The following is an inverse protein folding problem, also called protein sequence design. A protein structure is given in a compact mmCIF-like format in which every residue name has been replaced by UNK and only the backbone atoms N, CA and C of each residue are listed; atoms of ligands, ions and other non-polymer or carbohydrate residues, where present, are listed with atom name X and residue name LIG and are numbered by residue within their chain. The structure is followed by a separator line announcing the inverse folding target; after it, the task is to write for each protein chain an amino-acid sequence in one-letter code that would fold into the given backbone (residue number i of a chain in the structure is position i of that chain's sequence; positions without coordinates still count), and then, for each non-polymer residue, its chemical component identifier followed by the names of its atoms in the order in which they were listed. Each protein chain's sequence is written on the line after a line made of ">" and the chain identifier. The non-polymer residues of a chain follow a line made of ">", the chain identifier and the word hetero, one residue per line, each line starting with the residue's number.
data_IF_643881166849
#
_entry.id   IF_643881166849
#
_cell.length_a   1.000
_cell.length_b   1.000
_cell.length_c   1.000
_cell.angle_alpha   90.00
_cell.angle_beta   90.00
_cell.angle_gamma   90.00
#
_symmetry.space_group_name_H-M   'P 1'
#
loop_
_entity.id
_entity.type
_entity.pdbx_description
1 polymer ?
#
# COMPACT_ATOMS: atom_id res chain seq x y z
N UNK A 1 -13.93 -24.99 -15.87
CA UNK A 1 -13.09 -24.69 -14.55
C UNK A 1 -12.84 -26.32 -13.83
N UNK A 2 -11.59 -26.07 -13.27
CA UNK A 2 -11.18 -27.16 -12.39
C UNK A 2 -11.75 -27.03 -10.82
N UNK A 3 -12.09 -28.55 -10.43
CA UNK A 3 -13.44 -28.67 -9.48
C UNK A 3 -12.21 -27.48 -8.38
N UNK A 4 -13.21 -26.98 -7.46
CA UNK A 4 -13.09 -26.09 -6.04
C UNK A 4 -11.73 -26.75 -4.90
N UNK A 5 -11.83 -28.03 -5.34
CA UNK A 5 -11.23 -28.91 -4.40
C UNK A 5 -9.88 -29.15 -5.15
N UNK A 6 -9.45 -29.04 -6.16
CA UNK A 6 -8.19 -29.41 -6.79
C UNK A 6 -7.63 -27.86 -6.76
N UNK A 7 -8.48 -27.19 -7.05
CA UNK A 7 -7.74 -25.38 -7.46
C UNK A 7 -7.43 -24.88 -5.73
N UNK A 8 -8.13 -25.16 -5.14
CA UNK A 8 -7.75 -25.06 -3.25
C UNK A 8 -6.60 -26.02 -2.91
N UNK A 9 -6.68 -27.09 -2.91
CA UNK A 9 -5.42 -27.91 -2.60
C UNK A 9 -4.13 -27.52 -2.27
N UNK A 10 -3.86 -28.17 -0.89
CA UNK A 10 -2.90 -27.41 -0.14
C UNK A 10 -2.55 -26.13 0.27
N UNK A 11 -3.46 -25.63 0.13
CA UNK A 11 -3.59 -23.59 0.33
C UNK A 11 -3.70 -23.70 2.07
N UNK A 12 -2.44 -23.16 2.87
CA UNK A 12 -2.18 -22.94 4.31
C UNK A 12 -2.24 -21.84 4.69
N UNK A 13 -1.93 -20.59 3.49
CA UNK A 13 -2.59 -19.24 3.88
C UNK A 13 -3.35 -17.98 2.85
N UNK A 14 -3.99 -17.16 3.47
CA UNK A 14 -4.94 -16.43 2.80
C UNK A 14 -4.00 -15.04 2.71
N UNK A 15 -3.95 -14.45 1.47
CA UNK A 15 -3.27 -12.85 1.65
C UNK A 15 -5.03 -12.40 1.19
N UNK A 16 -5.30 -11.30 2.01
CA UNK A 16 -6.37 -10.50 1.91
C UNK A 16 -6.33 -9.25 1.19
N UNK A 17 -6.70 -8.43 -0.44
CA UNK A 17 -6.94 -6.99 -0.06
C UNK A 17 -7.68 -6.39 0.83
N UNK A 18 -8.39 -5.28 1.15
CA UNK A 18 -8.58 -4.37 2.11
C UNK A 18 -10.13 -4.21 1.76
N UNK A 19 -9.39 -2.52 0.97
CA UNK A 19 -10.27 -2.21 -0.47
C UNK A 19 -11.18 -2.69 -1.34
N UNK A 20 -12.47 -2.61 -1.52
CA UNK A 20 -13.35 -3.81 -2.49
C UNK A 20 -13.15 -5.20 -2.46
N UNK A 21 -12.65 -5.36 -0.99
CA UNK A 21 -12.75 -7.06 -0.69
C UNK A 21 -13.34 -7.24 0.91
N UNK A 22 -12.85 -6.34 1.43
CA UNK A 22 -12.97 -6.19 3.31
C UNK A 22 -14.64 -5.37 3.39
N UNK A 23 -13.93 -3.72 2.66
CA UNK A 23 -14.83 -2.60 2.82
C UNK A 23 -14.94 -1.61 2.10
N UNK A 24 -15.48 -1.07 1.24
CA UNK A 24 -15.31 0.07 0.46
C UNK A 24 -15.33 1.66 1.10
N UNK A 25 -14.78 2.29 0.98
CA UNK A 25 -13.88 3.49 1.55
C UNK A 25 -15.26 4.69 1.48
N UNK A 26 -15.38 5.49 1.98
CA UNK A 26 -16.73 6.65 2.17
C UNK A 26 -16.47 7.88 3.08
N UNK A 27 -16.86 8.49 3.38
CA UNK A 27 -17.60 9.49 4.02
C UNK A 27 -17.77 8.89 5.28
N UNK A 28 -17.19 9.51 7.07
CA UNK A 28 -17.30 8.76 7.71
C UNK A 28 -16.38 7.51 8.16
N UNK A 29 -15.60 6.79 6.75
CA UNK A 29 -14.62 5.68 7.53
C UNK A 29 -15.04 4.26 6.51
N UNK A 30 -16.35 4.43 5.87
CA UNK A 30 -16.87 3.98 4.82
C UNK A 30 -17.38 2.69 5.33
N UNK A 31 -18.15 1.51 4.60
CA UNK A 31 -19.38 0.66 5.03
C UNK A 31 -18.15 -0.87 4.75
N UNK A 32 -18.30 -1.83 5.95
CA UNK A 32 -18.40 -3.43 4.90
C UNK A 32 -19.10 -3.90 3.87
N UNK A 33 -17.80 -4.76 3.24
CA UNK A 33 -18.74 -4.97 2.19
C UNK A 33 -19.69 -6.67 3.55
N UNK A 34 -21.09 -6.84 2.53
CA UNK A 34 -21.73 -7.84 3.05
C UNK A 34 -20.87 -9.22 3.03
N UNK A 35 -21.11 -9.60 4.69
CA UNK A 35 -20.41 -11.08 4.80
C UNK A 35 -18.81 -10.98 4.75
N UNK A 36 -18.01 -10.15 4.68
CA UNK A 36 -16.88 -9.98 4.84
C UNK A 36 -16.45 -10.02 6.65
N UNK A 37 -16.79 -9.65 7.59
CA UNK A 37 -16.76 -9.55 8.66
C UNK A 37 -16.74 -10.81 9.15
N UNK A 38 -17.37 -11.90 8.76
CA UNK A 38 -17.98 -13.06 8.99
C UNK A 38 -17.10 -14.39 8.55
N UNK A 39 -16.46 -13.65 7.27
CA UNK A 39 -16.07 -14.47 6.44
C UNK A 39 -13.86 -14.32 7.08
N UNK A 40 -13.84 -12.67 7.49
CA UNK A 40 -12.40 -12.73 8.40
C UNK A 40 -12.44 -13.85 9.69
N UNK A 41 -14.14 -13.13 10.47
CA UNK A 41 -13.65 -14.52 11.99
C UNK A 41 -13.46 -15.81 11.51
N UNK A 42 -14.15 -16.42 9.92
CA UNK A 42 -14.09 -17.88 10.01
C UNK A 42 -12.52 -18.32 9.36
N UNK A 43 -12.25 -17.36 8.63
CA UNK A 43 -10.89 -17.65 8.33
C UNK A 43 -9.70 -17.63 9.75
N UNK A 44 -10.17 -16.64 10.38
CA UNK A 44 -9.37 -16.52 11.94
C UNK A 44 -8.97 -17.68 12.63
N UNK A 45 -11.00 -18.38 12.74
CA UNK A 45 -10.41 -19.59 13.41
C UNK A 45 -10.28 -20.68 13.08
N UNK A 46 -10.27 -20.74 11.78
CA UNK A 46 -9.46 -22.47 10.73
C UNK A 46 -8.10 -22.19 10.77
N UNK A 47 -6.98 -23.36 10.22
CA UNK A 47 -6.23 -23.26 10.15
C UNK A 47 -5.44 -22.35 9.21
N UNK A 48 -5.99 -21.97 8.58
CA UNK A 48 -5.09 -20.74 7.33
C UNK A 48 -4.49 -19.92 8.06
N UNK A 49 -3.23 -19.71 7.28
CA UNK A 49 -2.85 -17.98 8.16
C UNK A 49 -3.48 -17.09 7.49
N UNK A 50 -3.42 -15.67 8.26
CA UNK A 50 -4.28 -14.70 7.38
C UNK A 50 -3.23 -13.63 7.34
N UNK A 51 -3.32 -12.88 6.65
CA UNK A 51 -2.74 -11.65 6.12
C UNK A 51 -3.06 -10.86 5.23
N UNK A 52 -3.11 -9.37 6.02
CA UNK A 52 -3.90 -8.07 5.13
C UNK A 52 -2.61 -7.70 4.24
N UNK A 53 -3.15 -7.67 3.04
CA UNK A 53 -2.18 -6.72 1.64
C UNK A 53 -2.52 -5.79 1.10
N UNK A 54 -2.62 -4.59 1.09
CA UNK A 54 -3.42 -3.19 1.04
C UNK A 54 -2.17 -2.84 0.27
N UNK A 55 -2.91 -1.50 -1.03
CA UNK A 55 -1.65 -0.40 -1.14
C UNK A 55 -2.30 1.03 -0.81
N UNK A 56 -3.27 0.58 0.41
CA UNK A 56 -3.24 1.74 0.83
C UNK A 56 -2.20 2.47 1.41
N UNK A 57 -2.44 4.13 0.90
CA UNK A 57 -1.47 4.79 1.07
C UNK A 57 -1.89 6.44 1.37
N UNK A 58 -2.77 6.31 1.70
CA UNK A 58 -3.26 8.23 2.31
C UNK A 58 -3.46 7.91 4.08
N UNK A 59 -3.76 6.61 4.54
CA UNK A 59 -3.71 6.21 5.72
C UNK A 59 -2.60 5.48 6.40
N UNK A 60 -2.24 5.71 7.37
CA UNK A 60 -1.40 5.19 7.78
C UNK A 60 -2.18 3.55 8.40
N UNK A 61 -1.06 2.59 8.97
CA UNK A 61 -1.77 1.30 9.52
C UNK A 61 -2.41 1.57 10.58
N UNK A 62 -1.92 2.23 11.28
CA UNK A 62 -2.62 2.45 12.76
C UNK A 62 -3.99 2.95 12.59
N UNK A 63 -3.99 4.04 11.53
CA UNK A 63 -5.66 4.26 11.20
C UNK A 63 -6.16 3.32 11.04
N UNK A 64 -6.05 2.70 9.99
CA UNK A 64 -6.46 1.75 9.02
C UNK A 64 -7.12 0.71 9.54
N UNK A 65 -6.22 -0.17 10.41
CA UNK A 65 -6.76 -1.04 11.56
C UNK A 65 -7.75 -0.70 12.70
N UNK A 66 -7.64 0.62 13.06
CA UNK A 66 -8.70 1.47 13.57
C UNK A 66 -9.59 1.48 13.44
N UNK A 67 -9.56 1.84 12.15
CA UNK A 67 -11.11 1.40 11.30
C UNK A 67 -11.90 0.55 10.77
N UNK A 68 -10.94 -0.24 10.78
CA UNK A 68 -11.47 -1.60 10.30
C UNK A 68 -11.95 -2.29 11.57
N UNK A 69 -11.20 -2.36 13.19
CA UNK A 69 -11.97 -2.67 14.13
C UNK A 69 -13.09 -1.91 14.86
N UNK A 70 -13.92 -0.55 14.36
CA UNK A 70 -14.65 -0.10 14.54
C UNK A 70 -15.74 -0.14 13.39
N UNK A 71 -15.37 -1.07 12.13
CA UNK A 71 -16.49 -1.71 11.45
C UNK A 71 -16.67 -3.73 11.87
N UNK A 72 -15.68 -3.51 12.92
CA UNK A 72 -16.24 -5.45 13.29
C UNK A 72 -15.01 -6.08 13.15
N UNK A 73 -13.84 -6.08 12.64
CA UNK A 73 -13.17 -6.77 11.87
C UNK A 73 -12.03 -6.81 13.10
N UNK A 74 -11.69 -8.79 13.36
CA UNK A 74 -10.81 -8.83 13.84
C UNK A 74 -9.69 -8.90 12.90
N UNK A 75 -8.70 -7.73 14.09
CA UNK A 75 -7.51 -7.51 12.58
C UNK A 75 -6.65 -6.38 13.89
N UNK A 76 -5.39 -6.77 13.36
CA UNK A 76 -3.84 -5.82 13.76
C UNK A 76 -2.62 -5.10 13.22
N UNK A 77 -2.54 -4.86 13.26
CA UNK A 77 -1.15 -3.47 12.56
C UNK A 77 -0.15 -4.78 12.27
N UNK A 78 0.27 -5.46 12.75
CA UNK A 78 1.20 -6.53 13.31
C UNK A 78 0.72 -7.94 11.70
N UNK A 79 -0.49 -7.77 11.30
CA UNK A 79 -1.31 -8.55 9.76
C UNK A 79 -1.20 -7.87 8.94
N UNK A 80 -0.98 -6.29 8.63
CA UNK A 80 -1.27 -5.78 7.64
C UNK A 80 0.19 -5.51 7.09
N UNK A 81 -0.30 -6.18 5.80
CA UNK A 81 1.18 -5.52 4.78
C UNK A 81 1.10 -4.33 4.18
N UNK A 82 1.31 -2.97 4.25
CA UNK A 82 1.15 -1.91 3.52
C UNK A 82 2.25 -1.33 2.48
N UNK A 83 2.29 -0.43 1.89
CA UNK A 83 3.82 0.07 0.55
C UNK A 83 4.53 0.79 1.91
N UNK A 84 3.94 1.97 2.96
CA UNK A 84 4.91 2.89 3.22
C UNK A 84 5.55 1.99 4.28
N UNK A 85 5.85 0.85 4.77
CA UNK A 85 6.57 0.28 6.03
C UNK A 85 7.73 -0.72 5.32
N UNK A 86 7.54 -1.55 3.49
CA UNK A 86 7.92 -1.75 3.15
C UNK A 86 8.82 -0.52 2.15
N UNK A 87 8.80 0.37 1.80
CA UNK A 87 9.34 1.58 1.61
C UNK A 87 10.61 2.13 2.62
N UNK A 88 9.93 2.39 4.06
CA UNK A 88 10.95 2.65 4.88
C UNK A 88 11.85 1.58 5.20
N UNK A 89 12.08 0.46 4.83
CA UNK A 89 12.83 -0.63 4.67
C UNK A 89 13.67 -0.74 3.92
N UNK A 90 13.24 0.21 2.84
CA UNK A 90 14.43 0.04 1.33
C UNK A 90 14.98 1.54 1.51
N UNK A 91 14.39 2.43 2.23
CA UNK A 91 15.02 3.87 2.31
C UNK A 91 16.26 3.98 3.25
N UNK A 92 15.86 3.09 4.58
CA UNK A 92 17.29 2.29 5.62
C UNK A 92 18.12 1.44 4.91
N UNK A 93 17.69 0.38 4.18
CA UNK A 93 19.35 -0.18 4.04
C UNK A 93 19.44 0.19 2.77
N UNK A 94 19.39 1.76 2.11
CA UNK A 94 19.81 2.32 0.57
C UNK A 94 20.51 3.59 1.21
N UNK A 95 20.43 4.11 2.56
CA UNK A 95 20.63 4.97 2.77
C UNK A 95 19.81 6.54 2.19
N UNK A 96 18.93 6.05 1.85
CA UNK A 96 17.93 6.84 0.96
C UNK A 96 17.15 7.96 2.09
N UNK A 97 16.74 9.27 1.93
CA UNK A 97 16.15 10.37 2.66
C UNK A 97 15.06 10.74 1.70
N UNK A 98 14.52 10.45 2.08
CA UNK A 98 12.73 11.05 0.70
C UNK A 98 12.23 12.40 1.23
N UNK A 99 12.27 13.44 -0.27
CA UNK A 99 11.04 13.98 -0.59
C UNK A 99 9.90 13.73 -0.44
N UNK A 100 8.93 14.04 0.71
CA UNK A 100 7.44 12.42 0.69
C UNK A 100 6.59 13.95 -0.10
N UNK A 101 6.33 13.02 -1.32
CA UNK A 101 5.25 13.60 -1.77
C UNK A 101 3.57 12.53 -1.55
N UNK A 102 3.62 13.21 -0.38
CA UNK A 102 2.13 11.85 0.32
C UNK A 102 1.05 12.38 0.92
N UNK A 103 -0.01 11.87 1.59
CA UNK A 103 -1.31 12.39 1.73
C UNK A 103 -1.17 12.61 3.53
N UNK A 104 -1.37 13.49 4.16
CA UNK A 104 -0.35 13.98 5.55
C UNK A 104 -1.22 12.52 6.82
N UNK A 105 -2.27 12.14 6.32
CA UNK A 105 -2.49 10.86 6.75
C UNK A 105 -1.56 9.48 6.99
N UNK A 106 -0.38 9.76 6.40
CA UNK A 106 0.56 8.65 6.12
C UNK A 106 2.01 9.37 6.35
N UNK A 107 1.91 10.24 7.10
CA UNK A 107 3.06 10.56 7.18
C UNK A 107 3.43 10.27 8.48
N UNK A 108 2.72 9.61 9.44
CA UNK A 108 3.34 9.36 10.66
C UNK A 108 4.06 7.45 10.28
N UNK A 109 4.05 7.09 9.43
CA UNK A 109 4.34 5.58 9.29
C UNK A 109 6.06 6.12 8.62
N UNK A 110 6.80 6.95 8.31
CA UNK A 110 7.85 8.10 7.91
C UNK A 110 8.26 8.55 9.11
N UNK A 111 7.66 8.48 9.99
CA UNK A 111 8.67 9.21 11.37
C UNK A 111 9.93 9.19 11.72
N UNK A 112 10.52 8.41 11.62
CA UNK A 112 11.57 7.53 12.04
C UNK A 112 12.69 7.23 11.01
N UNK A 113 11.86 8.20 9.69
CA UNK A 113 12.72 8.18 8.44
C UNK A 113 13.19 9.85 8.56
N UNK A 114 14.83 9.64 8.21
CA UNK A 114 15.63 11.34 7.73
C UNK A 114 14.87 11.46 6.78
N UNK A 115 14.00 13.11 6.91
CA UNK A 115 13.97 13.46 5.40
C UNK A 115 14.42 14.62 5.05
N UNK A 116 15.44 14.95 6.13
CA UNK A 116 16.45 16.05 6.05
C UNK A 116 17.23 16.20 4.17
N UNK A 117 17.88 16.95 3.38
CA UNK A 117 18.73 17.07 2.28
C UNK A 117 18.18 15.67 1.49
N UNK A 118 17.37 15.70 0.85
CA UNK A 118 16.79 14.64 0.05
C UNK A 118 17.53 14.20 -0.72
N UNK A 119 17.45 12.81 -0.95
CA UNK A 119 18.41 11.79 -1.99
C UNK A 119 17.04 11.68 -3.14
N UNK A 120 16.25 11.46 -2.62
CA UNK A 120 15.53 10.49 -3.45
C UNK A 120 13.60 11.34 -3.53
N UNK A 121 12.65 11.02 -3.85
CA UNK A 121 11.58 11.17 -3.76
C UNK A 121 10.26 9.92 -3.62
N UNK A 122 10.09 9.82 -2.08
CA UNK A 122 8.31 8.88 -2.73
C UNK A 122 7.09 9.76 -2.49
N UNK A 123 6.49 9.15 -3.96
CA UNK A 123 5.29 9.26 -3.71
C UNK A 123 4.41 8.54 -3.61
N UNK A 124 3.01 8.83 -2.75
CA UNK A 124 2.27 7.99 -2.43
C UNK A 124 0.42 8.64 -3.09
N UNK A 125 -0.31 8.30 -3.36
CA UNK A 125 -1.84 8.52 -3.24
C UNK A 125 -1.77 9.69 -2.07
N UNK A 126 -1.45 10.88 -2.69
CA UNK A 126 -1.98 12.54 -2.10
C UNK A 126 -3.09 12.83 -2.43
N UNK A 127 -4.02 12.56 -3.23
CA UNK A 127 -5.25 13.30 -2.85
C UNK A 127 -5.11 14.64 -3.41
N UNK A 128 -5.81 15.32 -2.82
CA UNK A 128 -5.49 16.83 -2.75
C UNK A 128 -4.00 17.51 -2.49
N UNK A 129 -3.06 16.84 -2.01
CA UNK A 129 -1.74 17.16 -2.14
C UNK A 129 -1.22 17.01 -3.05
N UNK A 130 -1.75 16.10 -4.18
CA UNK A 130 -1.26 16.49 -5.45
C UNK A 130 -1.20 17.87 -6.48
N UNK A 131 -1.16 18.94 -5.57
CA UNK A 131 -0.85 20.44 -5.92
C UNK A 131 0.30 20.51 -6.82
N UNK A 132 0.17 21.78 -7.63
CA UNK A 132 1.29 21.82 -8.89
C UNK A 132 2.28 22.25 -7.97
N UNK A 133 2.45 23.04 -6.75
CA UNK A 133 3.66 23.31 -5.62
C UNK A 133 4.20 22.19 -5.54
N UNK A 134 3.67 21.20 -4.90
CA UNK A 134 3.58 19.88 -4.01
C UNK A 134 4.52 18.74 -5.22
N UNK A 135 4.03 18.87 -6.44
CA UNK A 135 4.44 18.36 -7.82
C UNK A 135 5.71 18.87 -8.28
N UNK A 136 5.84 20.01 -8.49
CA UNK A 136 7.07 21.28 -8.67
C UNK A 136 7.97 20.67 -7.86
N UNK A 137 7.95 21.10 -6.31
CA UNK A 137 8.77 21.12 -5.41
C UNK A 137 9.28 19.36 -5.76
N UNK A 138 8.91 18.41 -5.46
CA UNK A 138 9.38 16.81 -6.32
C UNK A 138 10.46 16.72 -7.44
N UNK A 139 9.83 17.44 -8.15
CA UNK A 139 10.50 17.22 -9.62
C UNK A 139 11.54 18.19 -9.63
N UNK A 140 11.49 18.97 -8.79
CA UNK A 140 12.85 20.20 -8.72
C UNK A 140 14.06 19.58 -7.83
N UNK A 141 13.57 18.57 -6.38
CA UNK A 141 14.85 17.65 -5.45
C UNK A 141 14.98 16.77 -6.46
N UNK A 142 14.23 15.76 -8.00
CA UNK A 142 14.94 14.68 -8.55
C UNK A 142 15.72 15.75 -9.88
N UNK A 143 15.54 16.68 -10.40
CA UNK A 143 16.03 17.10 -11.24
C UNK A 143 17.69 17.74 -10.42
N UNK A 144 17.81 17.77 -9.27
CA UNK A 144 18.97 18.77 -8.79
C UNK A 144 20.01 16.93 -8.07
N UNK A 145 19.65 16.10 -8.65
CA UNK A 145 20.33 14.70 -8.18
C UNK A 145 21.07 14.47 -8.83
N UNK A 146 21.96 13.67 -8.85
CA UNK A 146 22.86 13.14 -9.78
C UNK A 146 22.30 11.76 -10.32
N UNK A 147 21.81 11.02 -9.06
CA UNK A 147 21.57 9.94 -8.99
C UNK A 147 20.07 9.89 -8.71
N UNK A 148 18.58 10.40 -9.53
CA UNK A 148 17.57 10.64 -8.66
C UNK A 148 16.59 9.20 -9.00
N UNK A 149 16.38 8.98 -7.85
CA UNK A 149 15.43 7.74 -7.21
C UNK A 149 14.08 8.17 -6.35
N UNK A 150 13.28 8.09 -8.03
CA UNK A 150 12.01 7.78 -7.59
C UNK A 150 10.77 6.37 -7.03
N UNK A 151 10.45 6.68 -5.64
CA UNK A 151 9.56 5.24 -5.46
C UNK A 151 8.44 5.84 -5.73
N UNK A 152 7.25 4.78 -5.86
CA UNK A 152 6.13 5.09 -5.82
C UNK A 152 5.37 3.94 -5.06
N UNK A 153 4.45 4.44 -4.06
CA UNK A 153 3.58 3.34 -3.18
C UNK A 153 2.61 2.91 -4.17
N UNK A 154 2.70 2.10 -5.07
CA UNK A 154 1.63 1.57 -6.27
C UNK A 154 1.78 2.60 -7.51
N UNK A 155 1.21 1.56 -8.14
CA UNK A 155 0.85 2.40 -9.47
C UNK A 155 -0.41 2.11 -10.53
N UNK A 156 -1.60 2.12 -9.73
CA UNK A 156 -2.75 2.56 -10.00
C UNK A 156 -3.49 3.09 -10.71
N UNK A 157 -4.18 2.80 -11.40
CA UNK A 157 -4.60 4.38 -12.55
C UNK A 157 -5.32 5.33 -11.69
N UNK A 158 -6.63 4.78 -11.61
CA UNK A 158 -7.67 5.13 -10.55
C UNK A 158 -8.36 4.47 -9.01
N UNK A 159 -9.21 4.89 -8.75
CA UNK A 159 -10.15 3.82 -7.55
C UNK A 159 -11.32 4.37 -7.89
N UNK A 160 -11.95 3.86 -6.99
CA UNK A 160 -13.73 3.99 -6.65
C UNK A 160 -13.66 4.99 -5.14
N UNK A 161 -14.59 5.47 -5.39
CA UNK A 161 -15.07 6.26 -4.03
C UNK A 161 -16.57 6.42 -4.70
N UNK A 162 -17.31 7.24 -3.40
CA UNK A 162 -18.78 7.57 -3.09
C UNK A 162 -19.14 8.89 -4.36
N UNK A 163 -17.79 9.54 -4.33
CA UNK A 163 -18.45 10.47 -5.11
C UNK A 163 -17.81 10.62 -6.56
N UNK A 164 -17.26 9.24 -7.03
CA UNK A 164 -17.09 9.33 -8.30
C UNK A 164 -15.63 8.23 -8.41
N UNK A 165 -14.94 8.03 -10.18
CA UNK A 165 -13.51 7.86 -9.70
C UNK A 165 -12.69 8.71 -9.71
N UNK A 166 -11.35 8.58 -8.73
CA UNK A 166 -10.65 9.53 -8.29
C UNK A 166 -9.21 8.86 -9.14
N UNK A 167 -8.14 10.10 -9.59
CA UNK A 167 -6.93 9.38 -10.03
C UNK A 167 -5.93 9.10 -8.98
N UNK A 168 -5.28 8.44 -9.50
CA UNK A 168 -4.93 7.18 -8.62
C UNK A 168 -2.98 7.68 -8.28
N UNK A 169 -2.27 7.58 -7.67
CA UNK A 169 -0.61 7.90 -7.45
C UNK A 169 0.12 7.55 -8.95
N UNK A 170 -0.08 6.77 -9.56
CA UNK A 170 0.21 6.34 -11.11
C UNK A 170 0.06 7.20 -11.83
N UNK A 171 -0.72 7.88 -12.05
CA UNK A 171 -0.79 9.15 -12.97
C UNK A 171 0.30 10.28 -12.44
N UNK A 172 0.19 10.40 -11.35
CA UNK A 172 1.43 11.92 -10.94
C UNK A 172 2.76 11.28 -10.90
N UNK A 173 2.74 9.59 -10.54
CA UNK A 173 4.15 8.93 -11.07
C UNK A 173 4.57 8.94 -12.37
N UNK A 174 3.87 9.06 -13.58
CA UNK A 174 4.04 8.86 -14.69
C UNK A 174 4.58 10.22 -15.16
N UNK A 175 4.20 11.34 -14.42
CA UNK A 175 4.28 12.67 -14.83
C UNK A 175 5.42 12.98 -14.30
N UNK A 176 6.01 12.49 -13.13
CA UNK A 176 7.91 12.73 -12.78
C UNK A 176 8.56 11.84 -13.88
N UNK A 177 8.26 10.65 -13.96
CA UNK A 177 9.09 9.89 -14.81
C UNK A 177 9.21 10.35 -16.29
N UNK A 178 8.24 11.06 -16.96
CA UNK A 178 7.99 11.36 -17.70
C UNK A 178 9.35 12.81 -17.78
N UNK A 179 8.79 13.68 -16.88
CA UNK A 179 9.43 15.33 -16.45
C UNK A 179 11.24 14.56 -16.07
N UNK A 180 11.50 13.76 -15.62
CA UNK A 180 12.80 13.92 -15.01
C UNK A 180 13.51 12.78 -16.01
N UNK A 181 12.96 12.08 -16.95
CA UNK A 181 13.48 11.22 -17.78
C UNK A 181 13.66 9.92 -17.18
N UNK A 182 13.42 9.38 -16.06
CA UNK A 182 13.32 8.45 -14.78
C UNK A 182 12.58 7.14 -14.62
N UNK A 183 12.47 6.22 -14.22
CA UNK A 183 11.69 5.05 -13.88
C UNK A 183 11.52 4.88 -12.33
N UNK A 184 10.06 4.97 -11.99
CA UNK A 184 9.57 4.48 -10.48
C UNK A 184 10.34 3.43 -10.17
N UNK A 185 10.96 3.32 -9.25
CA UNK A 185 10.87 1.85 -8.37
C UNK A 185 9.22 1.16 -7.50
N UNK A 186 8.60 0.81 -7.99
CA UNK A 186 7.28 0.64 -7.74
C UNK A 186 7.19 -0.34 -6.11
N UNK A 187 6.61 0.04 -4.91
CA UNK A 187 6.77 -0.64 -4.28
C UNK A 187 5.12 -0.72 -3.83
N UNK A 188 4.44 -2.33 -2.94
CA UNK A 188 3.19 -2.79 -2.82
C UNK A 188 2.61 -3.72 -4.36
N UNK A 189 1.57 -3.66 -4.10
CA UNK A 189 1.05 -4.73 -5.32
C UNK A 189 1.23 -4.44 -6.43
N UNK A 190 1.68 -4.32 -7.70
CA UNK A 190 1.60 -6.50 -7.95
C UNK A 190 3.23 -6.34 -7.47
N UNK A 191 4.27 -5.77 -7.06
CA UNK A 191 5.35 -6.54 -6.95
C UNK A 191 5.31 -7.36 -6.37
N UNK A 192 6.49 -8.57 -6.98
CA UNK A 192 6.58 -9.70 -6.50
C UNK A 192 7.32 -10.11 -4.98
N UNK A 193 8.10 -8.47 -4.71
CA UNK A 193 8.60 -8.35 -3.40
C UNK A 193 8.03 -8.09 -2.15
N UNK A 194 6.91 -7.61 -2.67
CA UNK A 194 5.92 -7.01 -1.33
C UNK A 194 5.04 -8.22 -1.48
N UNK A 195 4.62 -9.32 -1.90
CA UNK A 195 4.08 -10.25 -1.56
C UNK A 195 5.16 -11.43 -1.15
N UNK A 196 6.34 -11.54 -1.19
CA UNK A 196 7.35 -12.18 -0.75
C UNK A 196 7.36 -12.19 0.84
N UNK A 197 7.43 -10.39 0.85
CA UNK A 197 7.35 -10.44 2.28
C UNK A 197 6.29 -10.59 2.92
N UNK A 198 5.09 -9.91 2.37
CA UNK A 198 3.96 -11.09 3.25
C UNK A 198 4.18 -12.49 3.52
N UNK A 199 4.43 -13.06 2.24
CA UNK A 199 4.65 -14.78 2.84
C UNK A 199 5.70 -15.07 3.77
N UNK A 200 6.93 -14.37 3.80
CA UNK A 200 7.64 -14.41 4.53
C UNK A 200 6.92 -14.72 6.47
N UNK A 201 6.67 -12.95 6.31
CA UNK A 201 6.01 -12.88 7.49
C UNK A 201 4.59 -13.98 7.84
N UNK A 202 4.27 -14.34 7.35
CA UNK A 202 3.15 -15.61 7.48
C UNK A 202 3.73 -17.34 7.80
N UNK A 203 5.33 -17.04 7.08
CA UNK A 203 5.96 -18.46 7.18
C UNK A 203 4.99 -19.60 6.43
N UNK A 204 4.84 -19.39 5.01
CA UNK A 204 3.93 -19.73 3.98
C UNK A 204 4.65 -19.60 2.99
N UNK A 205 4.87 -20.96 2.07
CA UNK A 205 5.63 -20.69 0.48
C UNK A 205 4.26 -20.34 -0.29
N UNK A 206 4.56 -20.01 -1.45
CA UNK A 206 3.53 -19.30 -2.31
C UNK A 206 2.92 -20.04 -2.97
N UNK A 207 3.22 -21.74 -3.29
CA UNK A 207 2.76 -22.50 -3.22
C UNK A 207 1.44 -22.94 -2.57
N UNK A 208 1.34 -22.61 -1.63
CA UNK A 208 0.56 -22.73 -0.08
C UNK A 208 -0.17 -22.07 0.12
N UNK A 209 -0.18 -20.45 -1.05
CA UNK A 209 -0.49 -19.24 -0.17
C UNK A 209 -1.89 -19.35 -1.60
N UNK A 210 -3.03 -18.50 -1.26
CA UNK A 210 -4.00 -17.70 -2.20
C UNK A 210 -4.22 -16.64 -1.88
#
# INVERSE_FOLDING_TARGET
>A
MAAWGERLAGVRGVLLDISGVLYDSGEGGGVPIAGSVEAVARLKRSRLKVRFCTNESQKSRGHLVGLLRHLGYDISEGEVTAPAPAACLILRERGLRPHLLVHDGVRSEFAQVDTSNPNCVVIADAGESFSYQNMNKAFQVLMELENPVLISLGRGRYYKETSGLMLDVGAYTKALEYACGIKAEVVGKPSPEFFKSALQQMGVEAHQAQ
#
